data_IF_076072111283
#
_entry.id   IF_076072111283
#
_cell.length_a   1.000
_cell.length_b   1.000
_cell.length_c   1.000
_cell.angle_alpha   90.00
_cell.angle_beta   90.00
_cell.angle_gamma   90.00
#
_symmetry.space_group_name_H-M   'P 1'
#
loop_
_entity.id
_entity.type
_entity.pdbx_description
1 polymer ?
#
# COMPACT_ATOMS: atom_id res chain seq x y z
N UNK A 1 8.73 28.24 2.55
CA UNK A 1 9.90 27.64 2.31
C UNK A 1 9.51 25.75 1.47
N UNK A 2 10.91 25.97 0.76
CA UNK A 2 11.12 23.86 0.34
C UNK A 2 11.45 23.62 1.29
N UNK A 3 10.79 22.30 1.64
CA UNK A 3 10.95 21.43 2.72
C UNK A 3 12.55 20.76 2.11
N UNK A 4 13.78 20.52 3.01
CA UNK A 4 14.88 19.86 2.63
C UNK A 4 14.82 19.08 3.16
N UNK A 5 14.86 17.74 2.32
CA UNK A 5 14.70 16.69 2.05
C UNK A 5 13.84 15.40 2.12
N UNK A 6 12.27 16.13 2.03
CA UNK A 6 11.39 15.38 1.88
C UNK A 6 10.63 15.22 0.60
N UNK A 7 9.54 14.26 0.41
CA UNK A 7 8.69 14.30 -1.14
C UNK A 7 8.45 15.52 -1.03
N UNK A 8 7.80 16.34 -2.11
CA UNK A 8 7.08 17.07 -2.68
C UNK A 8 5.92 16.94 -3.32
N UNK A 9 4.88 17.71 -3.46
CA UNK A 9 3.55 17.46 -3.51
C UNK A 9 2.58 18.85 -3.87
N UNK A 10 2.00 18.65 -4.53
CA UNK A 10 0.76 19.66 -5.07
C UNK A 10 1.60 20.88 -5.87
N UNK A 11 1.46 22.17 -4.59
CA UNK A 11 2.03 23.82 -5.63
C UNK A 11 3.49 23.58 -5.31
N UNK A 12 4.44 22.87 -4.46
CA UNK A 12 6.26 22.65 -4.44
C UNK A 12 6.60 21.59 -4.92
N UNK A 13 5.57 20.66 -5.88
CA UNK A 13 5.95 20.12 -6.85
C UNK A 13 5.99 20.51 -8.72
N UNK A 14 7.50 21.59 -8.81
CA UNK A 14 7.30 21.82 -9.72
C UNK A 14 7.78 20.97 -11.38
N UNK A 15 7.67 21.99 -12.23
CA UNK A 15 7.90 21.09 -13.62
C UNK A 15 8.11 19.67 -14.22
N UNK A 16 7.15 19.20 -13.43
CA UNK A 16 6.98 17.49 -14.04
C UNK A 16 5.52 17.06 -14.15
N UNK A 17 4.88 18.07 -14.80
CA UNK A 17 3.26 17.78 -14.81
C UNK A 17 2.99 17.05 -16.02
N UNK A 18 3.59 17.23 -17.31
CA UNK A 18 3.67 16.21 -18.17
C UNK A 18 3.70 14.83 -18.10
N UNK A 19 4.94 14.89 -17.11
CA UNK A 19 5.26 13.38 -16.69
C UNK A 19 4.15 12.58 -15.29
N UNK A 20 3.42 13.11 -14.81
CA UNK A 20 2.37 12.73 -14.11
C UNK A 20 1.25 12.67 -15.08
N UNK A 21 0.92 13.11 -16.06
CA UNK A 21 -0.11 13.11 -17.37
C UNK A 21 0.19 11.55 -17.81
N UNK A 22 1.44 11.29 -18.45
CA UNK A 22 2.15 10.24 -19.31
C UNK A 22 1.71 9.07 -18.34
N UNK A 23 2.03 9.05 -16.77
CA UNK A 23 2.02 8.08 -16.07
C UNK A 23 1.04 7.45 -15.79
N UNK A 24 -0.45 8.79 -15.16
CA UNK A 24 -1.37 8.77 -14.93
C UNK A 24 -2.47 7.73 -16.35
N UNK A 25 -2.01 8.23 -17.17
CA UNK A 25 -2.68 7.71 -18.61
C UNK A 25 -2.14 6.12 -18.40
N UNK A 26 -0.74 5.82 -19.13
CA UNK A 26 -0.24 4.64 -18.30
C UNK A 26 -0.93 3.42 -17.93
N UNK A 27 -1.46 3.97 -16.49
CA UNK A 27 -1.49 3.48 -15.35
C UNK A 27 -3.27 3.01 -15.76
N UNK A 28 -3.84 3.62 -16.66
CA UNK A 28 -5.50 3.33 -16.90
C UNK A 28 -5.06 1.60 -18.05
N UNK A 29 -4.17 0.72 -18.46
CA UNK A 29 -4.24 0.24 -19.24
C UNK A 29 -3.24 -0.66 -18.61
N UNK A 30 -1.84 -0.13 -18.18
CA UNK A 30 -0.54 -1.59 -17.66
C UNK A 30 0.24 -0.93 -16.21
N UNK A 31 0.62 -2.05 -16.12
CA UNK A 31 1.65 -1.66 -14.31
C UNK A 31 2.99 -0.75 -14.98
N UNK A 32 3.40 0.16 -14.22
CA UNK A 32 4.55 0.78 -14.82
C UNK A 32 5.81 0.38 -13.76
N UNK A 33 6.61 0.52 -14.49
CA UNK A 33 7.95 0.26 -13.09
C UNK A 33 8.85 1.87 -14.00
N UNK A 34 8.70 2.51 -12.84
CA UNK A 34 9.33 3.20 -12.54
C UNK A 34 10.87 3.88 -12.15
N UNK A 35 12.07 3.82 -13.44
CA UNK A 35 13.13 3.74 -13.21
C UNK A 35 14.12 5.17 -13.00
N UNK A 36 14.45 5.50 -11.83
CA UNK A 36 15.45 7.07 -12.47
C UNK A 36 16.69 6.46 -11.20
N UNK A 37 18.06 7.53 -11.31
CA UNK A 37 18.52 7.26 -10.74
C UNK A 37 18.09 8.15 -8.80
N UNK A 38 18.95 7.81 -7.68
CA UNK A 38 18.84 8.18 -6.29
C UNK A 38 18.85 9.51 -6.57
N UNK A 39 17.75 10.38 -5.32
CA UNK A 39 17.55 11.82 -5.70
C UNK A 39 16.91 12.03 -6.78
N UNK A 40 16.61 11.58 -7.72
CA UNK A 40 15.89 12.29 -8.81
C UNK A 40 14.47 12.44 -8.49
N UNK A 41 13.58 12.42 -7.77
CA UNK A 41 12.28 12.57 -7.47
C UNK A 41 11.12 11.68 -7.66
N UNK A 42 11.88 10.15 -7.43
CA UNK A 42 10.92 9.18 -7.71
C UNK A 42 9.68 9.10 -6.62
N UNK A 43 10.17 9.04 -5.08
CA UNK A 43 9.20 9.17 -4.05
C UNK A 43 7.92 10.60 -4.54
N UNK A 44 8.55 11.15 -4.41
CA UNK A 44 7.82 12.82 -4.60
C UNK A 44 6.91 12.73 -6.04
N UNK A 45 7.05 11.70 -7.19
CA UNK A 45 6.40 12.05 -8.53
C UNK A 45 5.77 10.42 -7.80
N UNK A 46 5.70 9.75 -7.25
CA UNK A 46 4.39 9.07 -7.03
C UNK A 46 3.81 8.89 -5.42
N UNK A 47 4.21 10.14 -4.63
CA UNK A 47 2.64 10.93 -4.05
C UNK A 47 2.13 11.64 -4.96
N UNK A 48 2.90 12.44 -5.70
CA UNK A 48 1.88 13.50 -6.82
C UNK A 48 0.97 12.37 -7.45
N UNK A 49 1.28 11.08 -8.17
CA UNK A 49 0.35 10.53 -8.76
C UNK A 49 -0.67 9.85 -7.86
N UNK A 50 -0.60 9.28 -6.34
CA UNK A 50 -1.34 9.26 -5.45
C UNK A 50 -2.33 10.21 -5.00
N UNK A 51 -1.62 11.52 -4.73
CA UNK A 51 -2.56 12.63 -4.68
C UNK A 51 -3.65 12.80 -5.46
N UNK A 52 -3.23 13.05 -7.60
CA UNK A 52 -4.46 13.11 -8.34
C UNK A 52 -5.34 11.91 -8.29
N UNK A 53 -4.68 10.85 -8.38
CA UNK A 53 -5.33 9.44 -8.43
C UNK A 53 -7.31 8.90 -6.92
N UNK A 54 -6.54 9.58 -6.35
CA UNK A 54 -7.04 9.94 -4.86
C UNK A 54 -8.45 11.25 -4.82
N UNK A 55 -7.92 12.35 -5.51
CA UNK A 55 -8.57 13.54 -5.91
C UNK A 55 -9.54 13.43 -6.84
N UNK A 56 -9.37 12.41 -8.49
CA UNK A 56 -10.01 11.56 -8.91
C UNK A 56 -11.34 10.51 -8.11
N UNK A 57 -11.22 9.96 -6.87
CA UNK A 57 -11.85 9.26 -5.98
C UNK A 57 -11.70 7.74 -6.71
N UNK A 58 -9.94 7.66 -6.82
CA UNK A 58 -9.64 6.16 -7.11
C UNK A 58 -8.56 6.01 -5.64
N UNK A 59 -8.93 4.96 -5.59
CA UNK A 59 -8.36 3.96 -4.11
C UNK A 59 -6.93 3.50 -4.13
N UNK A 60 -5.99 4.40 -3.88
CA UNK A 60 -4.34 3.92 -3.76
C UNK A 60 -3.69 3.46 -2.60
N UNK A 61 -3.00 2.71 -2.75
CA UNK A 61 -2.16 1.98 -1.62
C UNK A 61 -0.94 2.69 -1.53
N UNK A 62 0.29 3.17 -0.25
CA UNK A 62 1.24 3.36 -1.19
C UNK A 62 2.06 2.57 -0.24
N UNK A 63 3.02 1.75 -0.54
CA UNK A 63 4.33 1.17 -0.06
C UNK A 63 5.34 1.20 -0.35
N UNK A 64 5.99 1.79 1.17
CA UNK A 64 7.47 1.90 1.34
C UNK A 64 8.14 0.45 1.50
N UNK A 65 9.04 -0.27 0.54
CA UNK A 65 9.34 -1.34 0.80
C UNK A 65 10.88 -1.21 1.10
N UNK A 66 11.54 -0.07 1.06
CA UNK A 66 13.37 0.02 1.76
C UNK A 66 13.64 -1.14 2.95
N UNK A 67 12.69 -1.64 3.75
CA UNK A 67 13.38 -1.99 4.71
C UNK A 67 12.17 -3.27 4.83
N UNK A 68 11.94 -3.70 3.72
CA UNK A 68 11.48 -5.21 3.89
C UNK A 68 12.37 -5.79 3.14
N UNK A 69 12.96 -7.36 3.98
CA UNK A 69 13.39 -8.23 3.88
C UNK A 69 13.07 -9.11 2.99
N UNK A 70 12.18 -9.79 3.69
CA UNK A 70 11.01 -11.10 3.08
C UNK A 70 9.81 -11.08 2.55
N UNK A 71 9.10 -12.15 2.18
CA UNK A 71 8.29 -12.32 1.53
C UNK A 71 6.68 -11.68 2.30
N UNK A 72 7.12 -12.57 3.46
CA UNK A 72 5.92 -12.19 4.71
C UNK A 72 5.90 -11.19 5.34
N UNK A 73 6.86 -10.24 5.45
CA UNK A 73 7.23 -8.68 5.55
C UNK A 73 5.96 -7.82 4.39
N UNK A 74 6.18 -8.11 3.17
CA UNK A 74 5.78 -7.58 2.28
C UNK A 74 4.14 -7.96 2.24
N UNK A 75 4.18 -8.81 2.83
CA UNK A 75 2.32 -9.16 2.87
C UNK A 75 1.83 -8.24 3.72
N UNK A 76 2.66 -8.58 5.04
CA UNK A 76 2.14 -7.75 6.37
C UNK A 76 2.17 -6.31 5.89
N UNK A 77 2.88 -5.56 5.00
CA UNK A 77 3.02 -4.56 4.90
C UNK A 77 1.72 -3.62 4.46
N UNK A 78 1.66 -4.59 3.12
CA UNK A 78 0.26 -4.72 2.42
C UNK A 78 -0.92 -4.35 3.07
N UNK A 79 -0.92 -5.19 3.66
CA UNK A 79 -2.50 -6.05 4.57
C UNK A 79 -2.38 -4.33 5.33
N UNK A 80 -1.50 -3.86 6.37
CA UNK A 80 -1.69 -3.45 6.81
C UNK A 80 -1.53 -1.71 6.27
N UNK A 81 -0.84 -1.69 5.45
CA UNK A 81 -1.39 -0.37 4.15
C UNK A 81 -2.80 -0.20 3.99
N UNK A 82 -3.21 -1.57 3.64
CA UNK A 82 -4.86 -1.41 3.30
C UNK A 82 -6.06 -1.42 4.85
N UNK A 83 -5.33 -1.55 5.69
CA UNK A 83 -5.98 -1.40 6.70
C UNK A 83 -6.37 0.34 7.24
N UNK A 84 -5.09 0.43 7.05
CA UNK A 84 -4.91 2.12 7.41
C UNK A 84 -5.82 2.99 5.89
N UNK A 85 -5.36 3.20 4.82
CA UNK A 85 -6.22 3.69 4.05
C UNK A 85 -7.52 3.59 3.79
N UNK A 86 -8.25 2.63 4.48
CA UNK A 86 -9.71 2.19 5.37
C UNK A 86 -10.32 2.76 5.64
N UNK A 87 -11.89 3.44 4.99
CA UNK A 87 -13.00 3.77 5.63
C UNK A 87 -13.37 2.52 6.46
N UNK A 88 -13.67 3.34 8.25
CA UNK A 88 -14.12 2.16 8.77
C UNK A 88 -15.29 0.99 8.22
N UNK A 89 -16.12 0.92 6.78
CA UNK A 89 -16.90 -0.29 6.69
C UNK A 89 -16.09 -1.00 5.69
N UNK A 90 -14.90 -0.26 4.83
CA UNK A 90 -13.84 -1.22 4.25
C UNK A 90 -12.90 -2.05 5.35
N UNK A 91 -12.50 -1.34 6.55
CA UNK A 91 -12.06 -2.12 7.30
C UNK A 91 -12.67 -3.26 7.86
N UNK A 92 -13.82 -3.11 8.18
CA UNK A 92 -14.76 -3.84 8.57
C UNK A 92 -14.64 -5.18 7.38
N UNK A 93 -15.22 -4.79 6.16
CA UNK A 93 -15.08 -5.87 5.62
C UNK A 93 -13.67 -6.81 4.88
N UNK A 94 -12.86 -5.85 5.34
CA UNK A 94 -11.54 -6.51 5.27
C UNK A 94 -11.08 -7.33 6.19
N UNK A 95 -11.30 -7.33 7.28
CA UNK A 95 -11.08 -8.05 8.68
C UNK A 95 -12.04 -9.27 8.96
N UNK A 96 -13.38 -9.22 8.34
CA UNK A 96 -14.33 -10.39 7.93
C UNK A 96 -13.95 -11.47 6.70
N UNK A 97 -13.19 -10.79 5.92
CA UNK A 97 -12.41 -11.60 4.71
C UNK A 97 -11.06 -12.49 6.05
N UNK A 98 -10.05 -11.57 6.83
CA UNK A 98 -9.46 -11.79 6.70
C UNK A 98 -9.64 -13.21 8.62
N UNK A 99 -10.29 -12.83 8.86
CA UNK A 99 -10.87 -13.55 10.31
C UNK A 99 -11.05 -15.29 10.01
N UNK A 100 -11.21 -15.25 8.89
CA UNK A 100 -11.38 -17.14 8.10
C UNK A 100 -9.95 -17.49 7.87
N UNK A 101 -8.65 -16.70 7.85
CA UNK A 101 -7.96 -16.92 7.20
C UNK A 101 -6.34 -17.03 8.60
N UNK A 102 -6.35 -15.96 8.83
CA UNK A 102 -6.04 -15.72 10.28
C UNK A 102 -6.60 -16.02 11.71
N UNK A 103 -6.46 -16.43 12.32
CA UNK A 103 -7.17 -16.74 13.86
C UNK A 103 -7.13 -16.12 14.58
N UNK A 104 -6.04 -15.14 14.92
CA UNK A 104 -5.82 -14.17 16.09
C UNK A 104 -6.28 -12.66 15.59
N UNK A 105 -7.03 -12.57 14.24
CA UNK A 105 -7.63 -11.22 13.32
C UNK A 105 -8.84 -11.08 14.44
N UNK A 106 -9.52 -12.40 15.13
CA UNK A 106 -10.57 -11.99 15.75
C UNK A 106 -10.67 -10.89 16.98
N UNK A 107 -9.69 -10.91 17.37
CA UNK A 107 -9.46 -9.86 18.26
C UNK A 107 -9.78 -8.56 17.86
N UNK A 108 -8.99 -8.35 16.59
CA UNK A 108 -8.90 -6.63 16.34
C UNK A 108 -10.56 -6.72 15.74
N UNK A 109 -10.45 -5.14 16.41
CA UNK A 109 -11.97 -4.33 16.30
C UNK A 109 -12.02 -3.12 15.54
N UNK A 110 -12.32 -3.10 14.80
CA UNK A 110 -12.08 -2.19 13.74
C UNK A 110 -12.96 -0.64 13.94
N UNK A 111 -13.79 -0.68 14.65
CA UNK A 111 -14.50 0.20 15.76
C UNK A 111 -13.58 1.09 16.18
N UNK A 112 -12.35 0.47 16.76
CA UNK A 112 -11.18 0.91 17.91
C UNK A 112 -10.27 2.07 16.79
N UNK A 113 -10.11 3.05 16.92
CA UNK A 113 -8.92 3.83 16.17
C UNK A 113 -7.91 4.02 17.33
N UNK A 114 -6.53 3.69 16.80
CA UNK A 114 -5.15 3.73 17.16
C UNK A 114 -4.16 3.03 16.92
N UNK A 115 -2.90 3.63 17.52
CA UNK A 115 -1.67 3.01 17.36
C UNK A 115 -1.86 1.09 17.65
N UNK A 116 -2.59 1.29 18.87
CA UNK A 116 -2.72 0.16 19.52
C UNK A 116 -3.66 -1.66 18.44
N UNK A 117 -4.61 -0.78 17.94
CA UNK A 117 -4.86 -1.91 16.93
C UNK A 117 -4.54 -2.11 16.39
N UNK A 118 -3.59 -1.54 15.12
CA UNK A 118 -2.43 -1.69 14.49
C UNK A 118 -1.38 -2.70 14.54
N UNK A 119 -1.25 -2.24 16.06
CA UNK A 119 -0.02 -3.03 16.35
C UNK A 119 -0.75 -4.65 16.59
N UNK A 120 -1.50 -4.93 17.07
CA UNK A 120 -2.69 -6.15 17.29
C UNK A 120 -2.71 -6.60 15.65
N UNK A 121 -3.29 -6.02 14.91
CA UNK A 121 -3.58 -6.27 13.90
C UNK A 121 -2.54 -6.72 12.92
N UNK A 122 -1.17 -5.84 12.96
CA UNK A 122 -0.01 -6.48 12.47
C UNK A 122 0.93 -8.03 13.22
N UNK A 123 0.91 -7.62 14.61
CA UNK A 123 0.69 -9.30 15.11
C UNK A 123 -0.03 -10.78 15.24
N UNK A 124 -0.96 -10.15 14.70
CA UNK A 124 -2.10 -11.20 14.29
C UNK A 124 -1.45 -12.03 12.66
N UNK A 125 -0.98 -10.91 11.66
CA UNK A 125 -0.72 -11.02 10.55
C UNK A 125 0.86 -12.15 10.45
N UNK A 126 1.73 -11.68 11.41
CA UNK A 126 2.53 -11.66 11.29
C UNK A 126 2.82 -13.92 12.02
N UNK A 127 1.95 -13.71 13.40
CA UNK A 127 1.80 -14.51 13.87
C UNK A 127 1.18 -15.97 12.92
N UNK A 128 0.62 -15.67 11.91
CA UNK A 128 0.06 -16.28 10.84
C UNK A 128 0.91 -16.66 9.54
N UNK A 129 1.58 -15.67 9.22
CA UNK A 129 2.54 -16.29 8.05
C UNK A 129 3.93 -16.54 7.81
N UNK A 130 4.47 -17.48 7.86
CA UNK A 130 5.64 -18.42 7.46
C UNK A 130 6.29 -18.44 6.10
N UNK A 131 7.32 -19.04 6.23
CA UNK A 131 7.69 -19.56 5.43
C UNK A 131 7.35 -20.31 4.14
N UNK A 132 6.67 -21.33 4.91
CA UNK A 132 5.96 -22.31 3.98
C UNK A 132 4.51 -21.63 3.93
N UNK A 133 3.89 -20.66 4.16
CA UNK A 133 2.27 -20.37 3.87
C UNK A 133 2.49 -19.54 2.84
N UNK A 134 3.05 -18.28 2.98
CA UNK A 134 3.68 -16.79 2.61
C UNK A 134 2.44 -16.91 1.66
N UNK A 135 2.99 -17.74 0.71
CA UNK A 135 2.31 -17.47 -0.96
C UNK A 135 0.95 -17.81 -0.77
N UNK A 136 0.40 -18.44 -0.50
CA UNK A 136 -1.19 -18.85 0.01
C UNK A 136 -2.22 -17.50 0.78
N UNK A 137 -1.25 -17.58 2.12
CA UNK A 137 -1.65 -16.48 3.06
C UNK A 137 -1.76 -14.99 2.08
N UNK A 138 -0.60 -14.35 1.13
CA UNK A 138 -0.71 -13.38 0.43
C UNK A 138 -1.64 -13.57 -0.80
N UNK A 139 -1.73 -14.23 -1.15
CA UNK A 139 -3.32 -14.50 -2.16
C UNK A 139 -4.67 -14.63 -1.43
N UNK A 140 -4.44 -14.70 -0.22
CA UNK A 140 -5.62 -14.10 0.83
C UNK A 140 -6.03 -13.13 0.90
N UNK A 141 -4.54 -12.50 1.43
CA UNK A 141 -5.03 -10.90 1.62
C UNK A 141 -5.28 -10.05 -0.16
N UNK A 142 -4.25 -10.53 -0.77
CA UNK A 142 -5.01 -9.69 -1.93
C UNK A 142 -6.74 -9.81 -2.15
N UNK A 143 -7.42 -10.83 -2.16
CA UNK A 143 -8.31 -11.81 -2.18
C UNK A 143 -9.18 -10.57 -1.04
N UNK A 144 -8.75 -10.15 0.12
CA UNK A 144 -9.33 -9.58 0.77
C UNK A 144 -9.57 -7.96 0.71
N UNK A 145 -8.85 -7.78 0.36
CA UNK A 145 -7.67 -6.15 -0.48
C UNK A 145 -9.15 -5.94 -1.18
N UNK A 146 -9.21 -7.20 -2.25
CA UNK A 146 -9.89 -6.60 -3.18
C UNK A 146 -11.55 -6.66 -3.65
N UNK A 147 -11.74 -7.60 -2.27
CA UNK A 147 -13.24 -7.67 -1.79
C UNK A 147 -13.75 -6.57 -0.95
N UNK A 148 -12.78 -6.12 0.12
CA UNK A 148 -13.07 -4.99 0.61
C UNK A 148 -13.15 -3.33 -0.38
N UNK A 149 -12.48 -3.24 -1.47
CA UNK A 149 -12.98 -2.20 -2.30
C UNK A 149 -14.04 -2.49 -3.15
N UNK A 150 -15.02 -3.67 -3.13
CA UNK A 150 -16.38 -4.14 -3.92
C UNK A 150 -15.94 -4.14 -5.35
N UNK A 151 -14.55 -5.09 -5.64
CA UNK A 151 -13.55 -4.78 -6.88
C UNK A 151 -13.67 -3.92 -7.66
N UNK A 152 -13.50 -3.05 -7.13
CA UNK A 152 -12.99 -1.88 -7.88
C UNK A 152 -11.29 -1.34 -8.06
N UNK A 153 -11.07 -0.79 -9.15
CA UNK A 153 -9.92 -0.65 -9.18
C UNK A 153 -9.30 -0.31 -7.98
N UNK A 154 -7.95 -0.40 -7.61
CA UNK A 154 -7.31 -0.46 -6.75
C UNK A 154 -5.90 -0.27 -7.16
N UNK A 155 -4.98 1.02 -7.11
CA UNK A 155 -3.81 1.15 -7.46
C UNK A 155 -2.62 1.38 -6.11
N UNK A 156 -1.66 0.24 -6.51
CA UNK A 156 -0.54 -0.27 -5.70
C UNK A 156 0.64 0.75 -5.99
N UNK A 157 0.94 1.60 -5.43
CA UNK A 157 2.37 2.66 -5.47
C UNK A 157 3.23 1.72 -4.61
N UNK A 158 4.26 1.03 -5.58
CA UNK A 158 5.87 0.41 -4.14
C UNK A 158 6.85 1.13 -4.88
N UNK A 159 7.23 2.08 -3.76
CA UNK A 159 8.74 2.68 -3.76
C UNK A 159 9.86 1.68 -3.43
N UNK A 160 11.01 2.30 -3.41
CA UNK A 160 11.85 1.81 -3.52
C UNK A 160 12.46 0.09 -3.80
N UNK A 161 11.24 -0.72 -4.50
CA UNK A 161 11.15 -1.76 -4.69
C UNK A 161 13.01 -2.75 -5.21
N UNK A 162 13.50 -1.79 -5.77
CA UNK A 162 15.09 -2.22 -6.39
C UNK A 162 15.97 -2.57 -4.79
N UNK A 163 15.95 -2.47 -3.66
CA UNK A 163 16.08 -2.82 -2.61
C UNK A 163 15.63 -4.19 -2.20
N UNK A 164 14.87 -4.39 -2.68
CA UNK A 164 13.93 -5.65 -2.17
C UNK A 164 14.44 -6.88 -2.93
N UNK A 165 14.85 -6.65 -4.46
CA UNK A 165 15.49 -7.93 -5.18
C UNK A 165 16.85 -8.01 -5.32
N UNK A 166 17.65 -7.11 -4.68
CA UNK A 166 19.11 -7.42 -4.54
C UNK A 166 19.73 -7.87 -3.12
N UNK A 167 18.88 -8.18 -1.88
CA UNK A 167 19.00 -9.13 -1.30
C UNK A 167 18.79 -10.88 -1.52
#
# INVERSE_FOLDING_TARGET
>A
MPSIGGPVTGKAFFNREDKVQDVLKSLEDDNLLLIAPRRYGKTSLMREIERRLSEEGHSCLFLDVMYIDTPEEFIVELADASFIESSYSRKKKFLAFLKGVFEKIEEVDASIEGSGVRVKFRQALKDGIDDDNWAEKGKDVFRAIVGAYDNKPIYILIDELSECVNN
#
